data_IF_119928253117
#
_entry.id   IF_119928253117
#
_cell.length_a   1.000
_cell.length_b   1.000
_cell.length_c   1.000
_cell.angle_alpha   90.00
_cell.angle_beta   90.00
_cell.angle_gamma   90.00
#
_symmetry.space_group_name_H-M   'P 1'
#
loop_
_entity.id
_entity.type
_entity.pdbx_description
1 polymer ?
#
# COMPACT_ATOMS: atom_id res chain seq x y z
N UNK A 1 17.55 -15.52 16.39
CA UNK A 1 17.75 -14.39 15.14
C UNK A 1 16.70 -14.65 14.61
N UNK A 2 15.63 -14.03 15.14
CA UNK A 2 13.81 -13.72 14.50
C UNK A 2 13.91 -12.81 13.71
N UNK A 3 13.95 -13.25 12.48
CA UNK A 3 13.20 -12.09 11.25
C UNK A 3 11.98 -11.47 11.55
N UNK A 4 12.16 -10.10 11.47
CA UNK A 4 11.45 -9.16 11.69
C UNK A 4 10.39 -8.56 10.64
N UNK A 5 9.47 -9.43 10.64
CA UNK A 5 8.29 -8.97 9.39
C UNK A 5 8.20 -7.19 9.69
N UNK A 6 8.43 -6.78 8.84
CA UNK A 6 8.17 -5.21 8.53
C UNK A 6 7.09 -4.57 7.63
N UNK A 7 6.00 -4.84 8.02
CA UNK A 7 4.66 -4.25 7.16
C UNK A 7 3.54 -4.15 7.94
N UNK A 8 2.79 -2.84 7.13
CA UNK A 8 1.81 -2.74 7.75
C UNK A 8 0.55 -3.41 7.99
N UNK A 9 0.65 -3.55 9.61
CA UNK A 9 -0.13 -4.41 10.01
C UNK A 9 -1.70 -3.91 10.49
N UNK A 10 -2.47 -4.27 9.82
CA UNK A 10 -4.00 -3.90 10.47
C UNK A 10 -4.23 -3.65 11.75
N UNK A 11 -5.03 -2.64 12.30
CA UNK A 11 -5.29 -2.43 13.45
C UNK A 11 -5.60 -3.70 14.56
N UNK A 12 -6.30 -4.36 13.64
CA UNK A 12 -6.69 -5.91 14.13
C UNK A 12 -5.33 -6.77 14.56
N UNK A 13 -4.80 -6.49 13.55
CA UNK A 13 -3.42 -7.51 14.16
C UNK A 13 -2.43 -7.05 15.26
N UNK A 14 -2.13 -5.81 15.12
CA UNK A 14 -1.78 -5.26 16.49
C UNK A 14 -2.06 -5.11 17.03
N UNK A 15 -3.27 -5.25 17.75
CA UNK A 15 -4.46 -5.22 18.60
C UNK A 15 -4.79 -6.89 19.42
N UNK A 16 -4.29 -7.69 18.39
CA UNK A 16 -4.22 -9.04 18.70
C UNK A 16 -3.14 -9.60 19.36
N UNK A 17 -1.42 -8.98 18.80
CA UNK A 17 -0.23 -8.93 19.39
C UNK A 17 -0.12 -8.30 20.66
N UNK A 18 -0.85 -7.39 21.15
CA UNK A 18 -0.64 -6.33 22.31
C UNK A 18 0.00 -5.28 21.73
N UNK A 19 0.25 -5.28 20.56
CA UNK A 19 1.31 -3.91 20.13
C UNK A 19 0.69 -2.84 20.08
N UNK A 20 0.52 -1.62 21.10
CA UNK A 20 -0.51 -0.47 20.76
C UNK A 20 0.57 0.61 19.57
N UNK A 21 1.89 0.70 19.30
CA UNK A 21 2.58 1.02 18.48
C UNK A 21 3.79 0.57 17.95
N UNK A 22 4.05 0.70 16.58
CA UNK A 22 5.09 -0.41 16.02
C UNK A 22 6.04 0.69 15.55
N UNK A 23 6.26 1.93 16.07
CA UNK A 23 7.36 3.12 15.41
C UNK A 23 7.56 3.78 16.56
N UNK A 24 8.33 3.88 17.29
CA UNK A 24 8.33 5.16 18.34
C UNK A 24 9.65 5.62 17.47
N UNK A 25 10.17 5.62 16.69
CA UNK A 25 11.29 6.75 15.85
C UNK A 25 11.44 6.84 14.50
N UNK A 26 11.53 8.07 14.21
CA UNK A 26 11.69 8.25 12.67
C UNK A 26 12.82 8.42 11.97
N UNK A 27 13.73 7.27 12.12
CA UNK A 27 14.92 7.15 12.04
C UNK A 27 15.08 6.78 10.65
N UNK A 28 15.69 7.46 9.33
CA UNK A 28 15.36 7.11 8.22
C UNK A 28 14.54 7.78 7.73
N UNK A 29 13.26 8.90 8.18
CA UNK A 29 12.02 9.76 7.65
C UNK A 29 12.41 10.56 8.10
N UNK A 30 13.90 11.59 7.66
CA UNK A 30 13.94 12.50 7.85
C UNK A 30 12.87 13.46 6.74
N UNK A 31 12.61 14.78 7.19
CA UNK A 31 12.11 15.71 6.18
C UNK A 31 12.92 16.33 5.63
N UNK A 32 12.84 16.46 3.71
CA UNK A 32 13.60 16.23 2.61
C UNK A 32 12.40 16.34 1.69
N UNK A 33 13.50 17.70 0.89
CA UNK A 33 13.06 18.53 -0.22
C UNK A 33 12.71 17.07 -1.17
N UNK A 34 11.71 17.26 -1.91
CA UNK A 34 11.39 16.47 -3.38
C UNK A 34 10.83 17.60 -4.64
N UNK A 35 11.64 17.29 -5.64
CA UNK A 35 11.45 17.21 -7.17
C UNK A 35 10.45 16.63 -7.57
N UNK A 36 9.17 17.00 -7.84
CA UNK A 36 8.61 15.67 -8.31
C UNK A 36 7.93 16.23 -10.03
N UNK A 37 8.16 14.89 -10.46
CA UNK A 37 7.81 15.21 -12.22
C UNK A 37 6.25 14.78 -12.45
N UNK A 38 5.64 15.73 -12.66
CA UNK A 38 3.60 15.63 -13.00
C UNK A 38 3.63 15.46 -14.18
N UNK A 39 4.79 15.36 -15.39
CA UNK A 39 4.71 15.61 -16.75
C UNK A 39 4.42 13.81 -17.17
N UNK A 40 5.30 13.03 -16.44
CA UNK A 40 5.81 11.47 -16.16
C UNK A 40 4.61 10.48 -15.64
N UNK A 41 3.59 11.14 -14.89
CA UNK A 41 2.91 10.52 -14.06
C UNK A 41 2.54 9.04 -14.74
N UNK A 42 2.51 7.99 -14.05
CA UNK A 42 1.78 6.94 -13.99
C UNK A 42 0.20 6.23 -13.37
N UNK A 43 -0.89 6.33 -14.44
CA UNK A 43 -1.78 5.80 -13.47
C UNK A 43 -1.84 4.07 -13.67
N UNK A 44 -1.76 3.64 -12.30
CA UNK A 44 -1.40 2.27 -12.26
C UNK A 44 -2.96 1.73 -11.65
N UNK A 45 -3.21 0.66 -12.29
CA UNK A 45 -4.13 -0.21 -11.38
C UNK A 45 -3.75 -0.99 -10.47
N UNK A 46 -4.20 -0.88 -9.05
CA UNK A 46 -3.97 -1.58 -7.86
C UNK A 46 -5.15 -3.36 -8.47
N UNK A 47 -4.20 -4.63 -8.60
CA UNK A 47 -5.29 -5.07 -8.95
C UNK A 47 -4.30 -6.72 -7.95
N UNK A 48 -5.65 -7.59 -7.70
CA UNK A 48 -5.75 -8.26 -6.70
C UNK A 48 -4.99 -9.22 -7.37
N UNK A 49 -3.98 -10.45 -6.44
CA UNK A 49 -3.09 -11.44 -7.61
C UNK A 49 -3.84 -12.66 -6.70
N UNK A 50 -4.58 -12.61 -5.33
CA UNK A 50 -5.33 -13.87 -4.72
C UNK A 50 -6.80 -13.37 -4.37
N UNK A 51 -7.18 -14.47 -4.42
CA UNK A 51 -8.65 -14.12 -3.43
C UNK A 51 -8.31 -13.70 -1.75
N UNK A 52 -9.41 -13.05 -1.95
CA UNK A 52 -9.55 -12.52 -0.21
C UNK A 52 -10.97 -12.30 -0.02
N UNK A 53 -11.45 -12.97 1.32
CA UNK A 53 -12.84 -13.46 1.57
C UNK A 53 -13.21 -12.09 2.63
N UNK A 54 -14.08 -11.49 2.16
CA UNK A 54 -14.79 -10.25 3.51
C UNK A 54 -15.57 -10.15 4.11
N UNK A 55 -15.71 -9.87 5.06
CA UNK A 55 -17.10 -9.51 6.25
C UNK A 55 -17.22 -7.93 5.75
N UNK A 56 -18.84 -7.58 5.76
CA UNK A 56 -19.44 -6.32 5.57
C UNK A 56 -18.36 -5.98 6.91
N UNK A 57 -17.43 -4.48 6.36
CA UNK A 57 -16.97 -3.92 7.33
C UNK A 57 -15.56 -4.10 7.86
N UNK A 58 -15.13 -5.05 6.97
CA UNK A 58 -13.77 -5.74 7.37
C UNK A 58 -12.70 -4.82 6.90
N UNK A 59 -11.41 -4.63 7.23
CA UNK A 59 -9.82 -4.29 6.10
C UNK A 59 -9.18 -5.48 6.19
N UNK A 60 -8.57 -6.23 5.50
CA UNK A 60 -7.78 -6.88 5.31
C UNK A 60 -6.67 -6.40 4.90
N UNK A 61 -5.54 -7.09 4.56
CA UNK A 61 -3.97 -7.23 3.21
C UNK A 61 -4.90 -7.91 2.01
N UNK A 62 -4.47 -7.35 0.91
CA UNK A 62 -5.13 -8.11 0.25
C UNK A 62 -3.54 -8.42 -0.88
N UNK A 63 -3.15 -9.07 -1.27
CA UNK A 63 -1.99 -9.29 -1.99
C UNK A 63 -2.29 -8.45 -3.93
N UNK A 64 -1.20 -8.17 -4.26
CA UNK A 64 -1.60 -7.66 -5.47
C UNK A 64 -0.51 -7.55 -6.16
N UNK A 65 -0.66 -7.56 -7.59
CA UNK A 65 0.35 -6.98 -9.07
C UNK A 65 1.40 -6.36 -8.37
N UNK A 66 2.24 -7.14 -8.67
CA UNK A 66 3.63 -5.65 -7.62
C UNK A 66 3.24 -4.92 -8.90
N UNK A 67 3.72 -3.90 -8.01
CA UNK A 67 4.00 -2.20 -8.37
C UNK A 67 5.36 -1.41 -8.98
N UNK A 68 5.65 -1.38 -9.92
CA UNK A 68 7.58 -0.44 -9.87
C UNK A 68 7.00 0.92 -9.57
N UNK A 69 7.76 1.00 -7.99
CA UNK A 69 7.93 2.36 -7.81
C UNK A 69 9.48 3.15 -7.12
N UNK A 70 9.46 3.85 -8.02
CA UNK A 70 11.42 3.60 -8.32
C UNK A 70 11.49 4.57 -7.14
N UNK A 71 12.85 4.60 -6.62
CA UNK A 71 13.64 5.80 -5.64
C UNK A 71 12.79 7.13 -5.67
N UNK A 72 12.78 7.72 -4.51
CA UNK A 72 11.80 9.19 -4.63
C UNK A 72 10.98 9.24 -5.25
N UNK A 73 10.13 8.13 -6.18
CA UNK A 73 9.25 8.56 -6.67
C UNK A 73 7.76 8.65 -5.50
N UNK A 74 6.76 9.47 -5.49
CA UNK A 74 5.56 9.29 -4.51
C UNK A 74 4.19 8.28 -5.44
N UNK A 75 4.01 7.94 -4.25
CA UNK A 75 2.11 7.45 -4.08
C UNK A 75 1.34 8.31 -4.16
N UNK A 76 0.71 7.96 -4.86
CA UNK A 76 -0.84 9.10 -4.80
C UNK A 76 -2.17 8.30 -4.91
N UNK A 77 -2.70 8.26 -4.15
CA UNK A 77 -4.34 7.54 -4.54
C UNK A 77 -5.36 8.16 -5.74
N UNK A 78 -5.56 7.74 -6.64
CA UNK A 78 -6.69 7.94 -6.96
C UNK A 78 -8.25 7.13 -6.76
N UNK A 79 -8.71 8.56 -6.63
CA UNK A 79 -10.63 8.24 -5.88
C UNK A 79 -11.61 8.22 -6.61
N UNK A 80 -10.96 7.78 -8.29
CA UNK A 80 -11.57 7.89 -9.77
C UNK A 80 -10.83 5.89 -9.82
N UNK A 81 -11.99 5.70 -10.65
CA UNK A 81 -11.65 3.69 -10.84
C UNK A 81 -11.62 3.03 -9.74
N UNK A 82 -12.58 3.27 -8.62
CA UNK A 82 -12.28 2.27 -6.88
C UNK A 82 -13.18 1.46 -7.58
N UNK A 83 -13.25 0.46 -6.97
CA UNK A 83 -13.84 -1.42 -6.17
C UNK A 83 -14.97 -0.57 -5.58
N UNK A 84 -16.53 -0.55 -6.43
CA UNK A 84 -17.64 -0.69 -5.94
C UNK A 84 -17.69 -1.50 -4.34
N UNK A 85 -17.38 -2.56 -4.33
CA UNK A 85 -17.26 -3.51 -3.09
C UNK A 85 -16.84 -2.40 -1.76
N UNK A 86 -15.61 -1.67 -2.11
CA UNK A 86 -14.95 -1.33 -0.89
C UNK A 86 -13.77 -0.17 -1.01
N UNK A 87 -12.91 0.56 -0.07
CA UNK A 87 -12.22 1.15 -0.27
C UNK A 87 -10.60 0.76 -0.35
N UNK A 88 -9.96 1.02 -1.27
CA UNK A 88 -8.29 0.58 -1.27
C UNK A 88 -8.02 2.13 -0.39
N UNK A 89 -6.78 1.63 0.74
CA UNK A 89 -5.99 2.24 2.14
C UNK A 89 -4.47 2.65 1.62
N UNK A 90 -4.04 2.14 1.24
CA UNK A 90 -2.64 2.29 0.77
C UNK A 90 -2.42 0.71 -0.08
N UNK A 91 -1.35 1.12 -0.44
CA UNK A 91 -0.35 0.15 -1.10
C UNK A 91 1.17 -0.15 -0.21
N UNK A 92 2.29 -1.31 -0.25
CA UNK A 92 3.06 -1.48 0.33
C UNK A 92 3.72 -2.81 0.24
N UNK A 93 5.37 -2.47 0.43
CA UNK A 93 5.60 -3.85 0.26
C UNK A 93 6.02 -4.82 2.15
N UNK A 94 6.21 -6.30 1.67
CA UNK A 94 6.55 -6.63 3.00
C UNK A 94 7.51 -6.67 3.69
N UNK A 95 8.55 -5.77 3.47
CA UNK A 95 9.79 -5.28 3.89
C UNK A 95 9.69 -3.87 3.86
N UNK A 96 9.88 -3.24 4.87
CA UNK A 96 10.52 -2.04 4.67
C UNK A 96 11.47 -1.91 4.07
N UNK A 97 10.89 -0.61 3.22
CA UNK A 97 12.09 0.34 2.24
C UNK A 97 12.01 1.51 2.59
N UNK A 98 13.07 2.43 1.96
CA UNK A 98 13.05 3.33 2.62
C UNK A 98 12.83 4.21 1.10
N UNK A 99 12.50 6.02 1.14
CA UNK A 99 11.59 6.74 0.21
C UNK A 99 13.18 6.83 -1.05
N UNK A 100 14.25 6.16 -0.70
CA UNK A 100 15.91 6.35 -1.12
C UNK A 100 16.14 4.84 -2.59
N UNK A 101 14.99 3.44 -1.65
CA UNK A 101 15.29 2.68 -2.32
C UNK A 101 13.89 2.48 -3.77
N UNK A 102 14.63 1.53 -4.58
CA UNK A 102 13.43 1.02 -5.40
C UNK A 102 12.14 -0.26 -4.86
N UNK A 103 10.97 0.59 -5.19
CA UNK A 103 10.03 -0.50 -4.24
C UNK A 103 9.10 -1.43 -5.31
N UNK A 104 9.10 -1.94 -4.47
CA UNK A 104 8.19 -3.42 -5.76
C UNK A 104 6.83 -3.49 -4.50
N UNK A 105 5.83 -2.74 -4.10
CA UNK A 105 4.70 -2.85 -3.61
C UNK A 105 3.85 -4.12 -3.97
N UNK A 106 3.80 -5.11 -3.25
CA UNK A 106 2.78 -6.00 -3.59
C UNK A 106 1.71 -6.70 -2.65
N UNK A 107 1.64 -5.59 -1.83
CA UNK A 107 -0.04 -6.02 -1.05
C UNK A 107 -0.27 -4.65 -0.72
N UNK A 108 -1.45 -4.57 -0.60
CA UNK A 108 -2.24 -3.75 -0.48
C UNK A 108 -3.81 -3.77 0.70
N UNK A 109 -3.93 -2.72 1.22
CA UNK A 109 -4.99 -2.50 2.45
C UNK A 109 -6.29 -1.99 2.10
N UNK A 110 -7.20 -3.10 2.36
CA UNK A 110 -8.45 -2.54 1.65
C UNK A 110 -9.59 -3.21 2.25
N UNK A 111 -10.50 -2.15 2.53
CA UNK A 111 -11.63 -2.10 3.50
C UNK A 111 -12.95 -2.58 2.67
N UNK A 112 -13.97 -3.60 3.28
CA UNK A 112 -14.98 -3.76 2.54
C UNK A 112 -15.94 -3.15 2.74
N UNK A 113 -17.23 -2.69 2.03
CA UNK A 113 -18.00 -2.13 2.53
C UNK A 113 -19.51 -3.19 2.78
N UNK A 114 -19.05 -4.47 2.03
CA UNK A 114 -20.61 -5.69 1.61
C UNK A 114 -19.67 -6.56 1.91
N UNK A 115 -20.39 -7.65 2.21
CA UNK A 115 -19.90 -9.05 2.32
C UNK A 115 -19.59 -9.80 0.95
N UNK A 116 -18.23 -9.91 0.79
CA UNK A 116 -17.95 -10.01 -0.72
C UNK A 116 -16.38 -11.00 -0.82
N UNK A 117 -15.97 -11.33 -1.86
CA UNK A 117 -14.64 -11.59 -2.00
C UNK A 117 -14.00 -10.83 -3.04
N UNK A 118 -12.88 -10.85 -3.03
CA UNK A 118 -12.23 -9.79 -4.00
C UNK A 118 -11.52 -11.37 -4.99
N UNK A 119 -11.84 -11.39 -6.13
CA UNK A 119 -10.80 -12.47 -7.20
C UNK A 119 -9.48 -12.17 -7.65
N UNK A 120 -8.63 -12.72 -8.15
CA UNK A 120 -7.97 -12.39 -8.44
C UNK A 120 -8.03 -11.88 -10.09
N UNK A 121 -7.66 -10.68 -10.50
CA UNK A 121 -7.75 -10.10 -11.30
C UNK A 121 -8.29 -9.01 -11.52
N UNK A 122 -9.23 -8.87 -10.10
CA UNK A 122 -10.50 -7.76 -9.57
C UNK A 122 -9.31 -6.25 -9.63
N UNK A 123 -9.84 -5.19 -9.89
CA UNK A 123 -9.82 -3.95 -9.73
C UNK A 123 -9.81 -3.58 -8.41
N UNK A 124 -8.72 -2.91 -7.37
CA UNK A 124 -8.93 -2.32 -5.63
C UNK A 124 -9.18 -0.57 -5.81
N UNK A 125 -8.56 -0.37 -6.84
CA UNK A 125 -8.24 0.71 -6.49
C UNK A 125 -7.25 1.71 -8.10
N UNK A 126 -7.03 2.93 -7.82
CA UNK A 126 -5.63 3.61 -8.60
C UNK A 126 -5.38 4.09 -8.04
N UNK A 127 -3.51 4.32 -8.51
CA UNK A 127 -2.39 5.03 -7.57
C UNK A 127 -2.20 5.43 -9.28
N UNK A 128 -1.32 7.00 -8.49
CA UNK A 128 -0.74 7.56 -9.40
C UNK A 128 0.47 7.17 -8.74
N UNK A 129 2.27 7.26 -9.65
CA UNK A 129 3.36 7.10 -9.53
C UNK A 129 3.92 8.22 -10.12
N UNK A 130 4.39 9.13 -9.22
CA UNK A 130 5.05 10.45 -9.32
C UNK A 130 6.43 10.49 -9.44
N UNK A 131 7.03 10.09 -10.43
CA UNK A 131 8.40 10.00 -10.25
C UNK A 131 9.06 11.37 -9.43
N UNK A 132 10.47 11.15 -8.92
CA UNK A 132 10.94 11.83 -8.08
C UNK A 132 12.45 12.20 -7.66
N UNK A 133 12.94 13.34 -7.44
CA UNK A 133 14.14 13.03 -6.82
C UNK A 133 14.64 14.12 -5.95
N UNK A 134 15.28 14.04 -4.89
CA UNK A 134 15.73 15.03 -4.25
C UNK A 134 16.13 16.22 -5.15
N UNK A 135 16.06 17.30 -3.99
CA UNK A 135 15.82 18.83 -4.35
C UNK A 135 17.58 19.08 -4.10
#
# INVERSE_FOLDING_TARGET
MSEKIYVISCSQDLISMGIDRMRSSCEGLEEIELSLDWTNTRLIPVVAAEKVSFQKGETKLVPIKPIDVPAFAMVIQSFYGINGMGDLGCIGCTEMKLYFEDRQPNMSMFSSRIKASVLPGDLLGQVLVVNGKKK
#
